data_IF_810012413580
#
_entry.id   IF_810012413580
#
_cell.length_a   1.000
_cell.length_b   1.000
_cell.length_c   1.000
_cell.angle_alpha   90.00
_cell.angle_beta   90.00
_cell.angle_gamma   90.00
#
_symmetry.space_group_name_H-M   'P 1'
#
loop_
_entity.id
_entity.type
_entity.pdbx_description
1 polymer ?
#
# COMPACT_ATOMS: atom_id res chain seq x y z
N UNK A 1 -20.28 -2.65 -17.50
CA UNK A 1 -18.12 -2.78 -17.42
C UNK A 1 -18.31 -2.18 -16.05
N UNK A 2 -17.53 -2.54 -14.95
CA UNK A 2 -17.09 -1.82 -14.24
C UNK A 2 -16.24 -0.74 -14.11
N UNK A 3 -16.33 0.87 -14.02
CA UNK A 3 -15.84 2.02 -14.53
C UNK A 3 -14.33 1.89 -13.59
N UNK A 4 -14.55 1.27 -12.81
CA UNK A 4 -12.58 1.19 -11.66
C UNK A 4 -11.85 0.05 -13.00
N UNK A 5 -12.26 -1.12 -13.58
CA UNK A 5 -12.01 -1.46 -14.57
C UNK A 5 -11.41 -1.13 -15.59
N UNK A 6 -12.73 -0.32 -16.55
CA UNK A 6 -12.53 0.44 -17.78
C UNK A 6 -11.20 1.65 -17.45
N UNK A 7 -11.31 2.01 -15.93
CA UNK A 7 -9.97 3.20 -15.61
C UNK A 7 -8.54 2.84 -15.42
N UNK A 8 -8.08 1.58 -15.08
CA UNK A 8 -7.33 0.36 -14.83
C UNK A 8 -6.91 0.23 -16.06
N UNK A 9 -7.73 -0.51 -17.26
CA UNK A 9 -7.27 -0.88 -18.62
C UNK A 9 -7.03 0.39 -19.52
N UNK A 10 -7.54 1.72 -18.88
CA UNK A 10 -7.17 2.72 -19.65
C UNK A 10 -5.81 2.99 -19.73
N UNK A 11 -5.64 3.02 -18.55
CA UNK A 11 -4.17 3.63 -17.63
C UNK A 11 -3.03 2.80 -17.86
N UNK A 12 -3.44 1.76 -18.29
CA UNK A 12 -2.44 0.50 -18.54
C UNK A 12 -2.23 0.42 -20.51
N UNK A 13 -3.32 0.93 -20.80
CA UNK A 13 -3.00 1.21 -22.50
C UNK A 13 -2.35 2.46 -22.99
N UNK A 14 -2.83 3.22 -21.91
CA UNK A 14 -1.98 4.49 -22.10
C UNK A 14 -0.21 4.83 -21.51
N UNK A 15 -0.20 3.91 -20.20
CA UNK A 15 0.93 3.98 -20.05
C UNK A 15 2.32 3.15 -20.99
N UNK A 16 1.53 2.05 -21.42
CA UNK A 16 2.14 0.83 -22.78
C UNK A 16 2.44 1.96 -24.25
N UNK A 17 1.59 2.58 -24.44
CA UNK A 17 1.61 4.05 -25.33
C UNK A 17 2.39 5.14 -25.15
N UNK A 18 2.55 5.82 -23.77
CA UNK A 18 3.78 6.67 -23.37
C UNK A 18 4.94 5.88 -23.32
N UNK A 19 5.16 4.45 -23.17
CA UNK A 19 6.09 3.57 -22.59
C UNK A 19 7.29 3.92 -24.47
N UNK A 20 6.55 3.14 -25.03
CA UNK A 20 6.91 3.07 -26.83
C UNK A 20 6.84 4.70 -27.13
N UNK A 21 6.06 5.50 -26.87
CA UNK A 21 6.23 6.78 -27.62
C UNK A 21 7.95 7.51 -26.62
N UNK A 22 7.70 7.23 -25.47
CA UNK A 22 9.58 7.70 -25.17
C UNK A 22 10.76 7.08 -26.17
N UNK A 23 10.33 5.96 -26.41
CA UNK A 23 11.57 4.53 -27.24
C UNK A 23 12.72 5.85 -27.64
N UNK A 24 12.13 6.62 -28.86
CA UNK A 24 12.83 7.18 -30.58
C UNK A 24 13.52 8.22 -29.76
N UNK A 25 13.06 8.97 -28.15
CA UNK A 25 13.72 9.54 -27.69
C UNK A 25 15.49 9.22 -26.60
N UNK A 26 15.03 8.35 -26.20
CA UNK A 26 15.86 7.28 -25.09
C UNK A 26 16.91 6.78 -26.21
N UNK A 27 16.51 6.43 -27.79
CA UNK A 27 17.31 6.18 -28.74
C UNK A 27 18.21 6.72 -29.58
N UNK A 28 18.18 8.07 -29.37
CA UNK A 28 18.89 9.14 -30.02
C UNK A 28 20.39 8.76 -29.78
N UNK A 29 20.78 8.85 -28.64
CA UNK A 29 22.27 8.52 -28.08
C UNK A 29 22.96 7.47 -29.37
N UNK A 30 21.98 6.33 -29.08
CA UNK A 30 22.29 5.05 -29.95
C UNK A 30 22.47 4.99 -31.14
N UNK A 31 21.54 5.92 -32.03
CA UNK A 31 21.30 6.15 -33.37
C UNK A 31 22.29 7.07 -33.56
N UNK A 32 22.57 7.85 -33.26
CA UNK A 32 23.85 8.70 -33.54
C UNK A 32 24.87 8.44 -33.19
N UNK A 33 25.39 7.55 -32.47
CA UNK A 33 26.67 6.68 -32.38
C UNK A 33 26.78 5.84 -33.69
N UNK A 34 25.37 4.85 -33.99
CA UNK A 34 25.17 3.85 -35.34
C UNK A 34 25.76 4.35 -36.47
N UNK A 35 25.29 5.93 -36.26
CA UNK A 35 25.04 6.53 -37.72
C UNK A 35 27.14 7.31 -37.98
N UNK A 36 27.50 6.78 -36.93
CA UNK A 36 29.14 7.38 -37.19
C UNK A 36 28.87 9.14 -36.81
N UNK A 37 27.68 9.60 -36.27
CA UNK A 37 27.74 10.85 -35.98
C UNK A 37 28.65 11.35 -34.26
N UNK A 38 28.76 10.37 -33.96
CA UNK A 38 29.57 10.38 -32.65
C UNK A 38 31.25 9.41 -33.37
N UNK A 39 32.29 9.95 -33.76
CA UNK A 39 33.24 9.12 -33.95
C UNK A 39 34.63 9.83 -32.83
N UNK A 40 35.62 9.08 -32.47
CA UNK A 40 36.54 8.97 -31.61
C UNK A 40 37.34 9.95 -32.36
N UNK A 41 37.86 9.78 -33.31
CA UNK A 41 38.54 10.52 -34.64
C UNK A 41 38.29 11.67 -34.30
N UNK A 42 37.22 12.61 -34.23
CA UNK A 42 36.70 14.06 -34.32
C UNK A 42 36.46 14.27 -32.81
N UNK A 43 37.26 14.17 -31.61
CA UNK A 43 36.52 14.22 -30.50
C UNK A 43 36.04 15.80 -30.09
N UNK A 44 36.01 16.89 -30.76
CA UNK A 44 35.36 17.54 -30.52
C UNK A 44 33.63 18.01 -31.18
N UNK A 45 33.30 17.52 -32.10
CA UNK A 45 32.17 17.16 -33.25
C UNK A 45 31.77 15.80 -32.07
N UNK A 46 32.00 15.40 -31.56
CA UNK A 46 31.66 14.04 -30.44
C UNK A 46 31.12 14.61 -29.62
N UNK A 47 32.24 15.46 -28.63
CA UNK A 47 31.39 15.98 -27.63
C UNK A 47 30.16 16.65 -28.22
N UNK A 48 30.25 18.01 -28.55
CA UNK A 48 28.85 18.31 -29.20
C UNK A 48 28.12 17.86 -29.44
N UNK A 49 28.03 16.74 -30.24
CA UNK A 49 26.70 15.42 -29.76
C UNK A 49 26.34 14.83 -28.94
N UNK A 50 27.47 14.74 -28.19
CA UNK A 50 26.90 14.00 -26.97
C UNK A 50 26.44 14.82 -26.27
N UNK A 51 26.69 16.06 -25.99
CA UNK A 51 26.00 16.65 -25.52
C UNK A 51 24.88 17.39 -25.78
N UNK A 52 24.51 17.07 -27.39
CA UNK A 52 22.97 17.71 -27.84
C UNK A 52 22.07 16.28 -27.36
N UNK A 53 22.29 15.02 -27.37
CA UNK A 53 21.33 14.05 -27.12
C UNK A 53 21.29 13.88 -25.97
N UNK A 54 22.21 14.37 -24.92
CA UNK A 54 21.43 14.35 -23.78
C UNK A 54 19.98 15.08 -22.81
N UNK A 55 19.31 15.93 -23.58
CA UNK A 55 18.03 16.52 -23.42
C UNK A 55 17.30 15.62 -23.85
N UNK A 56 17.35 14.96 -25.05
CA UNK A 56 16.45 13.90 -25.79
C UNK A 56 16.54 12.49 -24.76
N UNK A 57 17.74 12.42 -24.53
CA UNK A 57 17.90 10.95 -23.86
C UNK A 57 16.82 11.29 -22.27
N UNK A 58 17.09 12.48 -21.84
CA UNK A 58 16.51 12.74 -20.34
C UNK A 58 14.63 12.52 -20.58
N UNK A 59 14.08 13.24 -21.79
CA UNK A 59 13.28 13.70 -22.09
C UNK A 59 12.58 12.12 -21.89
N UNK A 60 13.39 10.78 -22.75
CA UNK A 60 13.27 9.86 -23.17
C UNK A 60 12.53 8.92 -22.09
N UNK A 61 14.14 8.85 -20.84
CA UNK A 61 13.37 8.56 -19.72
C UNK A 61 12.52 8.78 -18.71
N UNK A 62 12.50 10.81 -19.08
CA UNK A 62 11.29 10.96 -17.94
C UNK A 62 9.71 10.06 -18.38
N UNK A 63 10.00 10.24 -19.32
CA UNK A 63 8.40 9.86 -20.28
C UNK A 63 8.33 8.33 -20.22
N UNK A 64 9.17 7.28 -20.43
CA UNK A 64 9.12 6.31 -19.83
C UNK A 64 8.89 5.97 -18.30
N UNK A 65 9.63 6.81 -17.35
CA UNK A 65 9.41 6.50 -15.86
C UNK A 65 7.64 6.95 -15.77
N UNK A 66 7.26 7.91 -16.38
CA UNK A 66 6.28 8.28 -15.95
C UNK A 66 4.92 7.33 -16.10
N UNK A 67 5.43 6.64 -17.72
CA UNK A 67 4.58 5.35 -18.43
C UNK A 67 4.41 3.98 -17.36
N UNK A 68 5.87 3.99 -16.67
CA UNK A 68 5.55 2.45 -15.96
C UNK A 68 4.71 3.20 -14.97
N UNK A 69 5.00 4.16 -14.31
CA UNK A 69 3.97 5.04 -13.15
C UNK A 69 2.38 4.14 -13.18
N UNK A 70 1.92 4.85 -14.71
CA UNK A 70 0.60 4.59 -15.28
C UNK A 70 0.75 2.65 -15.18
N UNK A 71 1.35 2.09 -16.00
CA UNK A 71 1.46 0.78 -16.09
C UNK A 71 1.59 -0.03 -14.89
N UNK A 72 2.48 0.63 -13.59
CA UNK A 72 2.07 -0.24 -12.46
C UNK A 72 0.55 0.15 -11.73
N UNK A 73 0.15 1.35 -11.95
CA UNK A 73 -0.84 1.60 -10.93
C UNK A 73 -2.70 1.00 -12.23
N UNK A 74 -2.35 0.61 -13.37
CA UNK A 74 -3.22 -0.34 -13.88
C UNK A 74 -3.46 -2.03 -13.20
N UNK A 75 -1.85 -2.50 -13.16
CA UNK A 75 -1.80 -3.60 -12.65
C UNK A 75 -1.97 -3.76 -11.06
N UNK A 76 -1.74 -2.82 -9.74
CA UNK A 76 -2.14 -3.00 -9.51
C UNK A 76 -3.93 -2.92 -9.08
N UNK A 77 -4.28 -3.81 -8.92
CA UNK A 77 -5.82 -3.77 -8.56
C UNK A 77 -6.39 -3.71 -7.51
N UNK A 78 -7.34 -3.25 -6.70
CA UNK A 78 -7.99 -3.29 -5.68
C UNK A 78 -8.36 -4.15 -5.79
N UNK A 79 -7.73 -5.31 -4.61
CA UNK A 79 -8.60 -6.64 -4.46
C UNK A 79 -9.45 -5.98 -3.03
N UNK A 80 -10.64 -6.26 -3.66
CA UNK A 80 -11.68 -5.96 -1.96
C UNK A 80 -11.12 -7.07 -1.13
N UNK A 81 -10.87 -6.04 -0.52
CA UNK A 81 -10.38 -6.74 0.98
C UNK A 81 -11.24 -7.40 1.88
N UNK A 82 -12.48 -7.47 1.89
CA UNK A 82 -13.68 -8.22 2.49
C UNK A 82 -13.79 -9.14 1.53
N UNK A 83 -13.89 -9.32 0.23
CA UNK A 83 -14.09 -10.43 -0.54
C UNK A 83 -12.97 -11.43 -0.12
N UNK A 84 -11.18 -11.54 0.61
CA UNK A 84 -10.69 -12.19 0.98
C UNK A 84 -11.39 -13.01 1.87
N UNK A 85 -11.51 -14.10 1.56
CA UNK A 85 -12.04 -15.28 3.01
C UNK A 85 -11.41 -15.09 4.19
N UNK A 86 -11.70 -15.71 5.37
CA UNK A 86 -11.09 -16.05 6.56
C UNK A 86 -9.80 -16.87 6.33
N UNK A 87 -8.48 -17.42 6.69
CA UNK A 87 -7.65 -18.21 6.34
C UNK A 87 -7.64 -19.10 7.74
N UNK A 88 -7.74 -18.34 8.61
CA UNK A 88 -7.62 -18.87 9.84
C UNK A 88 -8.68 -19.47 10.74
N UNK A 89 -8.64 -20.19 11.78
CA UNK A 89 -10.08 -20.47 12.69
C UNK A 89 -10.33 -18.85 13.52
N UNK A 90 -10.91 -18.47 14.06
CA UNK A 90 -11.73 -17.40 14.43
C UNK A 90 -10.70 -16.98 15.38
N UNK A 91 -10.15 -15.96 16.09
CA UNK A 91 -9.46 -15.65 17.05
C UNK A 91 -9.96 -15.40 18.18
N UNK A 92 -9.42 -14.98 18.97
CA UNK A 92 -10.57 -14.13 20.43
C UNK A 92 -12.02 -13.67 19.67
N UNK A 93 -13.01 -13.81 20.63
CA UNK A 93 -13.97 -13.01 20.60
C UNK A 93 -13.97 -11.25 20.59
N UNK A 94 -13.34 -11.23 22.12
CA UNK A 94 -12.68 -9.72 22.22
C UNK A 94 -11.15 -9.72 22.52
N UNK A 95 -11.00 -8.28 22.52
CA UNK A 95 -9.57 -7.59 22.72
C UNK A 95 -9.56 -6.96 23.58
N UNK A 96 -8.76 -6.31 24.71
CA UNK A 96 -8.51 -5.13 25.54
C UNK A 96 -7.12 -4.32 24.83
N UNK A 97 -7.23 -3.24 24.90
CA UNK A 97 -6.11 -2.60 24.61
C UNK A 97 -5.77 -1.59 26.26
N UNK A 98 -4.37 -2.33 26.62
CA UNK A 98 -4.29 -1.86 28.19
C UNK A 98 -3.82 -0.92 28.12
N UNK A 99 -2.81 -0.36 27.06
CA UNK A 99 -1.71 0.38 27.01
C UNK A 99 -1.29 1.29 25.75
N UNK A 100 -1.77 2.08 26.07
CA UNK A 100 -1.67 3.23 24.14
C UNK A 100 -1.39 4.60 24.48
N UNK A 101 -0.62 5.20 23.47
CA UNK A 101 -0.19 6.94 24.04
C UNK A 101 -0.79 7.80 23.87
N UNK A 102 -2.12 7.53 22.97
CA UNK A 102 -3.62 7.72 22.81
C UNK A 102 -4.51 7.39 23.74
N UNK A 103 -5.17 8.18 24.76
CA UNK A 103 -5.79 7.02 25.75
C UNK A 103 -7.38 6.73 24.92
N UNK A 104 -7.56 7.49 23.98
CA UNK A 104 -9.02 7.29 23.09
C UNK A 104 -8.78 5.68 22.83
N UNK A 105 -7.41 5.02 22.11
CA UNK A 105 -7.70 3.93 21.60
C UNK A 105 -7.79 2.74 22.91
N UNK A 106 -7.67 3.17 24.00
CA UNK A 106 -7.71 2.42 25.87
C UNK A 106 -8.90 1.50 25.46
N UNK A 107 -8.81 0.40 25.66
CA UNK A 107 -10.34 -0.56 25.73
C UNK A 107 -10.86 -1.32 25.46
N UNK A 108 -12.50 -1.91 25.57
CA UNK A 108 -12.36 -3.45 24.41
C UNK A 108 -12.84 -3.18 23.43
N UNK A 109 -12.15 -3.82 22.25
CA UNK A 109 -12.44 -4.33 20.99
C UNK A 109 -13.32 -5.22 20.48
N UNK A 110 -14.57 -5.44 20.14
CA UNK A 110 -15.12 -6.62 19.71
C UNK A 110 -14.86 -7.09 18.22
N UNK A 111 -14.55 -8.59 18.19
CA UNK A 111 -14.08 -9.58 16.85
C UNK A 111 -15.22 -8.97 15.81
N UNK A 112 -15.33 -8.19 14.53
CA UNK A 112 -16.05 -8.33 13.44
C UNK A 112 -16.64 -10.06 12.75
N UNK A 113 -17.64 -9.74 12.50
CA UNK A 113 -18.24 -11.37 11.60
C UNK A 113 -17.39 -11.52 10.11
N UNK A 114 -17.06 -9.98 9.77
CA UNK A 114 -16.90 -10.31 8.62
C UNK A 114 -14.68 -10.10 8.71
N UNK A 115 -14.27 -10.78 7.97
CA UNK A 115 -12.43 -10.41 7.81
C UNK A 115 -12.31 -9.44 6.61
N UNK A 116 -11.20 -8.76 7.29
CA UNK A 116 -10.52 -7.52 6.31
C UNK A 116 -9.52 -8.47 6.07
N UNK A 117 -8.81 -8.07 4.60
CA UNK A 117 -7.34 -8.59 4.22
C UNK A 117 -7.66 -10.46 4.87
N UNK A 118 -8.37 -11.33 4.99
CA UNK A 118 -8.46 -12.75 5.03
C UNK A 118 -8.06 -12.82 6.73
N UNK A 119 -8.17 -11.71 7.12
CA UNK A 119 -7.88 -11.71 8.99
C UNK A 119 -8.98 -11.10 9.75
N UNK A 120 -9.36 -11.72 11.05
CA UNK A 120 -9.51 -11.21 12.23
C UNK A 120 -10.10 -9.17 12.08
N UNK A 121 -10.42 -8.60 12.44
CA UNK A 121 -10.37 -7.41 13.13
C UNK A 121 -11.47 -6.72 14.03
N UNK A 122 -11.26 -6.04 14.63
CA UNK A 122 -11.88 -5.44 16.01
C UNK A 122 -12.11 -3.97 16.11
N UNK A 123 -13.17 -3.81 16.10
CA UNK A 123 -13.77 -3.09 16.95
C UNK A 123 -14.22 -2.22 18.04
N UNK A 124 -13.66 -0.86 18.34
CA UNK A 124 -14.46 -0.63 19.75
C UNK A 124 -15.93 -0.19 19.80
N UNK A 125 -16.57 -1.09 20.75
CA UNK A 125 -17.78 -0.69 20.82
C UNK A 125 -18.41 0.95 20.57
N UNK A 126 -19.43 1.17 19.80
CA UNK A 126 -19.80 2.57 19.93
C UNK A 126 -19.08 3.82 19.58
N UNK A 127 -17.87 3.02 18.91
CA UNK A 127 -17.21 3.62 18.36
C UNK A 127 -16.38 3.66 17.21
N UNK A 128 -15.41 4.56 16.19
CA UNK A 128 -14.95 4.32 15.04
C UNK A 128 -13.41 3.23 15.29
N UNK A 129 -12.97 3.39 16.28
CA UNK A 129 -11.93 2.60 16.53
C UNK A 129 -11.54 1.39 16.04
N UNK A 130 -10.83 0.87 15.64
CA UNK A 130 -10.48 -0.42 14.90
C UNK A 130 -9.06 -1.02 14.84
N UNK A 131 -8.81 -2.32 15.11
CA UNK A 131 -7.49 -2.73 14.90
C UNK A 131 -7.83 -4.08 13.89
N UNK A 132 -7.17 -3.83 12.37
CA UNK A 132 -7.55 -4.36 11.34
C UNK A 132 -5.85 -4.71 10.72
N UNK A 133 -5.89 -5.57 9.73
CA UNK A 133 -4.16 -6.23 8.96
C UNK A 133 -4.15 -5.39 8.14
N UNK A 134 -3.52 -4.64 7.37
CA UNK A 134 -3.12 -4.18 6.24
C UNK A 134 -2.41 -4.56 5.77
N UNK A 135 -2.89 -5.33 4.08
CA UNK A 135 -1.94 -5.91 3.16
C UNK A 135 -1.51 -5.62 2.13
N UNK A 136 -0.78 -4.03 2.07
CA UNK A 136 -0.40 -3.15 1.17
C UNK A 136 -1.08 -3.10 0.12
N UNK A 137 -1.88 -2.43 0.28
CA UNK A 137 -2.83 -2.58 -0.88
C UNK A 137 -2.84 -1.56 -1.92
N UNK A 138 -2.23 -0.41 -0.95
CA UNK A 138 -1.83 0.71 -1.54
C UNK A 138 -0.37 0.80 -1.47
N UNK A 139 0.26 -0.15 -1.28
CA UNK A 139 2.04 0.37 -1.47
C UNK A 139 2.27 0.17 0.18
N UNK A 140 3.46 0.92 0.86
CA UNK A 140 3.97 1.01 2.48
C UNK A 140 4.03 -0.15 2.47
N UNK A 141 4.21 -0.82 3.88
CA UNK A 141 4.84 -2.34 4.57
C UNK A 141 3.41 -2.87 5.17
N UNK A 142 3.05 -3.89 4.97
CA UNK A 142 1.94 -4.89 5.74
C UNK A 142 2.37 -4.83 7.10
N UNK A 143 1.22 -4.78 8.04
CA UNK A 143 0.94 -4.70 9.44
C UNK A 143 -0.01 -4.65 9.55
N UNK A 144 -0.09 -4.59 10.81
CA UNK A 144 -1.45 -4.53 12.01
C UNK A 144 -1.79 -2.68 12.19
N UNK A 145 -2.44 -2.56 11.91
CA UNK A 145 -2.74 -1.15 11.88
C UNK A 145 -3.99 -0.47 12.75
N UNK A 146 -4.20 0.21 13.70
CA UNK A 146 -4.95 0.91 14.18
C UNK A 146 -5.53 2.35 14.17
N UNK A 147 -6.69 3.00 13.86
CA UNK A 147 -6.89 3.84 13.24
C UNK A 147 -8.31 3.97 13.86
N UNK A 148 -8.92 5.20 13.34
CA UNK A 148 -10.51 5.68 13.41
C UNK A 148 -11.29 6.17 12.51
N UNK A 149 -10.38 6.17 10.85
CA UNK A 149 -11.46 6.30 10.11
C UNK A 149 -12.09 4.35 9.46
N UNK A 150 -12.92 4.87 9.08
CA UNK A 150 -13.89 3.63 8.58
C UNK A 150 -13.43 3.54 7.08
N UNK A 151 -13.06 2.29 6.64
CA UNK A 151 -12.83 1.82 5.47
C UNK A 151 -12.76 0.09 4.83
N UNK A 152 -12.94 -0.01 3.74
CA UNK A 152 -12.27 -1.69 4.18
C UNK A 152 -11.30 -2.46 4.41
N UNK A 153 -10.57 -1.87 4.80
CA UNK A 153 -8.72 -1.98 5.25
C UNK A 153 -7.84 -2.09 3.96
N UNK A 154 -8.38 -1.40 2.79
CA UNK A 154 -7.58 -0.52 1.41
C UNK A 154 -6.41 0.13 1.82
N UNK A 155 -6.90 0.99 2.58
CA UNK A 155 -5.56 2.20 2.88
C UNK A 155 -4.55 2.12 4.13
N UNK A 156 -3.55 2.55 3.30
CA UNK A 156 -2.23 2.73 4.34
C UNK A 156 -2.86 3.77 5.57
N UNK A 157 -3.68 3.71 6.41
CA UNK A 157 -3.93 4.58 7.70
C UNK A 157 -3.96 3.92 9.29
N UNK A 158 -3.24 4.60 9.63
CA UNK A 158 -2.95 4.14 10.68
C UNK A 158 -2.64 5.13 11.88
N UNK A 159 -3.51 6.48 12.04
CA UNK A 159 -3.33 6.86 13.07
C UNK A 159 -3.65 7.02 14.46
N UNK A 160 -3.75 5.41 14.78
CA UNK A 160 -3.81 4.81 16.00
C UNK A 160 -2.54 3.80 16.19
N UNK A 161 -1.47 4.04 15.32
CA UNK A 161 -0.33 3.13 14.50
C UNK A 161 -0.34 1.83 14.19
N UNK A 162 0.40 1.98 13.64
CA UNK A 162 1.39 1.11 12.79
C UNK A 162 2.21 -0.17 13.47
N UNK A 163 2.34 -1.51 13.20
CA UNK A 163 3.09 -2.27 13.98
C UNK A 163 3.31 -3.19 12.79
N UNK A 164 4.64 -3.13 11.92
CA UNK A 164 5.41 -4.21 11.20
C UNK A 164 5.15 -5.58 11.38
N UNK A 165 4.08 -6.16 11.18
CA UNK A 165 4.10 -7.73 11.40
C UNK A 165 3.67 -8.19 9.84
N UNK A 166 4.11 -9.43 9.22
CA UNK A 166 3.58 -10.61 8.30
C UNK A 166 2.68 -11.59 8.41
N UNK A 167 3.08 -12.04 10.27
CA UNK A 167 2.67 -13.35 10.14
C UNK A 167 1.35 -13.12 10.78
N UNK A 168 0.05 -14.55 10.58
CA UNK A 168 -0.91 -14.27 10.52
C UNK A 168 -1.79 -13.76 12.42
N UNK A 169 -0.75 -14.18 13.23
CA UNK A 169 -1.15 -13.98 14.54
C UNK A 169 -1.65 -12.88 14.92
N UNK A 170 -2.85 -12.54 15.67
CA UNK A 170 -2.96 -10.89 16.39
C UNK A 170 -1.66 -10.35 17.28
N UNK A 171 -1.76 -9.41 17.02
CA UNK A 171 0.02 -8.88 17.81
C UNK A 171 -0.57 -8.34 19.48
N UNK A 172 -0.81 -9.67 19.81
CA UNK A 172 -0.69 -10.18 21.87
C UNK A 172 0.53 -9.41 22.74
N UNK A 173 -0.36 -8.69 23.70
CA UNK A 173 1.15 -8.34 24.56
C UNK A 173 1.53 -7.07 23.98
N UNK A 174 2.62 -6.61 24.98
CA UNK A 174 2.93 -5.81 25.07
C UNK A 174 4.31 -4.94 23.88
N UNK A 175 4.30 -4.39 22.90
CA UNK A 175 4.97 -3.92 21.66
C UNK A 175 5.16 -2.90 21.47
N UNK A 176 6.11 -2.64 20.89
CA UNK A 176 6.60 -1.06 19.60
C UNK A 176 5.74 -0.92 18.55
N UNK A 177 5.00 -0.13 19.09
CA UNK A 177 4.42 0.25 17.66
C UNK A 177 4.39 1.79 17.00
N UNK A 178 4.60 2.12 15.67
CA UNK A 178 5.25 3.13 14.76
C UNK A 178 3.95 4.50 15.35
N UNK A 179 3.77 4.62 16.30
CA UNK A 179 3.35 6.06 16.88
C UNK A 179 3.71 6.96 18.07
N UNK A 180 3.77 8.19 17.24
CA UNK A 180 4.88 9.07 17.65
C UNK A 180 6.31 8.59 18.01
N UNK A 181 7.41 8.23 17.11
CA UNK A 181 8.58 8.10 17.46
C UNK A 181 8.54 6.14 18.04
N UNK A 182 7.62 5.72 18.00
CA UNK A 182 7.89 4.09 18.69
C UNK A 182 7.62 3.75 19.86
N UNK A 183 6.00 4.19 20.57
CA UNK A 183 5.71 4.18 21.41
C UNK A 183 4.84 2.88 22.02
N UNK A 184 4.79 2.45 23.15
CA UNK A 184 4.74 0.65 23.59
C UNK A 184 2.98 0.72 23.22
N UNK A 185 2.52 -0.02 23.20
CA UNK A 185 0.82 -0.50 22.72
C UNK A 185 0.88 -1.70 23.18
N UNK A 186 0.06 -2.60 24.06
CA UNK A 186 -0.02 -3.25 25.20
C UNK A 186 -1.73 -4.08 24.81
N UNK A 187 -1.66 -5.06 23.87
CA UNK A 187 -3.34 -5.62 23.54
C UNK A 187 -3.19 -7.40 24.44
N UNK A 188 -4.41 -7.00 25.09
CA UNK A 188 -4.88 -8.71 25.67
C UNK A 188 -5.96 -9.35 25.66
N UNK A 189 -5.90 -10.86 25.35
CA UNK A 189 -7.57 -11.38 25.31
C UNK A 189 -8.29 -10.91 26.31
N UNK A 190 -9.37 -10.54 26.13
CA UNK A 190 -10.78 -10.60 26.90
C UNK A 190 -11.89 -11.40 26.68
N UNK A 191 -13.09 -11.43 27.79
CA UNK A 191 -13.64 -12.20 27.66
C UNK A 191 -14.46 -10.77 27.39
N UNK A 192 -16.09 -10.48 26.40
CA UNK A 192 -16.40 -9.83 25.55
C UNK A 192 -17.62 -9.70 27.23
N UNK A 193 -17.83 -8.34 26.98
CA UNK A 193 -18.46 -7.47 28.37
C UNK A 193 -19.37 -7.00 28.09
N UNK A 194 -20.61 -8.24 28.18
CA UNK A 194 -21.90 -7.91 27.91
C UNK A 194 -22.33 -8.11 26.64
N UNK A 195 -22.12 -8.83 26.54
CA UNK A 195 -22.99 -9.67 25.13
C UNK A 195 -24.63 -9.90 25.80
N UNK A 196 -25.26 -9.18 25.84
CA UNK A 196 -26.83 -9.13 26.03
C UNK A 196 -27.55 -10.71 25.51
N UNK A 197 -27.32 -11.36 26.49
CA UNK A 197 -27.86 -12.67 25.80
C UNK A 197 -29.21 -12.81 25.43
N UNK A 198 -29.69 -12.40 24.36
CA UNK A 198 -31.06 -11.89 23.44
C UNK A 198 -31.98 -13.61 23.36
N UNK A 199 -31.42 -14.46 24.15
CA UNK A 199 -31.97 -16.18 23.80
C UNK A 199 -32.26 -16.46 25.40
N UNK A 200 -33.41 -15.51 26.14
CA UNK A 200 -34.35 -16.24 27.29
C UNK A 200 -36.13 -15.92 26.94
#
# INVERSE_FOLDING_TARGET
MNEEIGSRIASLFFGLFMFFFGLPFTLVPFLMFSDGAIDINYPFESLFMIAFTIPFLMAGLFVQFMALGLIRAGMSGTVDPTSIPRELPPGPDALSITEHPDQSYIGEYLRQPEAINGRDWYKKPAETKRLYYYAQNQGGSAGWSLDDREDAGSRDWFDGGWLPYKGFEIPLGRKQWNVDDGKWVSIEESEPTDVKKWWQ
#
